data_IF_810545629925
#
_entry.id   IF_810545629925
#
_cell.length_a   1.000
_cell.length_b   1.000
_cell.length_c   1.000
_cell.angle_alpha   90.00
_cell.angle_beta   90.00
_cell.angle_gamma   90.00
#
_symmetry.space_group_name_H-M   'P 1'
#
loop_
_entity.id
_entity.type
_entity.pdbx_description
1 polymer ?
#
# COMPACT_ATOMS: atom_id res chain seq x y z
N UNK A 1 4.40 -15.51 -23.86
CA UNK A 1 4.29 -14.26 -24.16
C UNK A 1 3.55 -14.13 -23.02
N UNK A 2 2.85 -14.32 -22.85
CA UNK A 2 1.79 -14.54 -21.23
C UNK A 2 2.36 -14.18 -19.82
N UNK A 3 3.52 -15.65 -19.85
CA UNK A 3 4.08 -15.29 -18.54
C UNK A 3 5.63 -14.44 -18.27
N UNK A 4 5.46 -13.53 -19.34
CA UNK A 4 6.29 -12.73 -19.10
C UNK A 4 5.72 -11.23 -18.71
N UNK A 5 4.22 -10.99 -19.37
CA UNK A 5 3.64 -10.28 -18.96
C UNK A 5 2.97 -10.11 -17.26
N UNK A 6 2.73 -11.56 -17.14
CA UNK A 6 2.11 -12.00 -15.73
C UNK A 6 3.68 -11.00 -15.11
N UNK A 7 4.78 -11.63 -15.28
CA UNK A 7 6.40 -10.81 -14.36
C UNK A 7 6.21 -9.72 -14.43
N UNK A 8 5.90 -8.85 -15.43
CA UNK A 8 5.97 -7.30 -15.32
C UNK A 8 4.85 -7.05 -14.69
N UNK A 9 3.67 -7.27 -14.78
CA UNK A 9 2.64 -7.44 -13.96
C UNK A 9 2.82 -7.51 -12.30
N UNK A 10 3.35 -8.25 -12.27
CA UNK A 10 4.03 -8.44 -10.64
C UNK A 10 5.29 -7.49 -10.04
N UNK A 11 6.04 -7.30 -11.03
CA UNK A 11 7.16 -6.57 -10.71
C UNK A 11 6.22 -5.33 -10.56
N UNK A 12 5.08 -5.00 -11.66
CA UNK A 12 4.90 -3.37 -10.75
C UNK A 12 4.02 -3.31 -9.71
N UNK A 13 3.05 -4.46 -9.69
CA UNK A 13 2.64 -4.40 -8.27
C UNK A 13 3.21 -4.34 -6.71
N UNK A 14 4.56 -4.77 -6.73
CA UNK A 14 5.54 -4.63 -5.72
C UNK A 14 6.12 -3.01 -5.57
N UNK A 15 6.05 -2.37 -6.75
CA UNK A 15 6.63 -0.96 -7.27
C UNK A 15 5.71 -0.45 -6.69
N UNK A 16 4.81 -0.34 -6.79
CA UNK A 16 3.67 0.38 -6.34
C UNK A 16 3.28 0.32 -4.79
N UNK A 17 3.54 -1.02 -4.71
CA UNK A 17 2.88 -1.08 -3.46
C UNK A 17 4.09 -0.47 -1.97
N UNK A 18 5.55 -0.63 -2.73
CA UNK A 18 6.45 0.01 -1.98
C UNK A 18 6.50 1.95 -1.65
N UNK A 19 6.08 2.33 -2.68
CA UNK A 19 5.42 3.77 -3.48
C UNK A 19 4.38 3.90 -2.04
N UNK A 20 3.68 3.19 -1.94
CA UNK A 20 2.14 3.18 -1.20
C UNK A 20 2.89 3.54 0.53
N UNK A 21 3.29 2.09 1.02
CA UNK A 21 4.12 1.82 1.86
C UNK A 21 5.04 3.30 2.03
N UNK A 22 5.70 3.96 1.46
CA UNK A 22 6.25 5.38 1.79
C UNK A 22 5.13 6.41 1.81
N UNK A 23 3.89 6.64 1.27
CA UNK A 23 3.24 7.08 1.31
C UNK A 23 2.65 7.37 2.27
N UNK A 24 2.00 6.08 2.97
CA UNK A 24 1.46 5.89 4.21
C UNK A 24 2.00 6.04 5.47
N UNK A 25 3.34 6.59 5.17
CA UNK A 25 4.35 6.55 6.53
C UNK A 25 4.75 8.03 6.69
N UNK A 26 4.32 8.76 5.66
CA UNK A 26 4.96 9.91 5.16
C UNK A 26 3.38 10.69 5.55
N UNK A 27 2.51 10.15 5.51
CA UNK A 27 0.72 10.86 5.32
C UNK A 27 0.86 10.41 6.97
N UNK A 28 0.90 9.72 7.42
CA UNK A 28 0.63 9.32 9.07
C UNK A 28 1.42 10.30 9.79
N UNK A 29 2.46 10.81 9.42
CA UNK A 29 3.82 11.63 10.46
C UNK A 29 2.70 13.03 9.90
N UNK A 30 2.55 13.54 8.81
CA UNK A 30 2.26 14.79 8.31
C UNK A 30 0.70 14.55 9.28
N UNK A 31 0.20 13.63 9.33
CA UNK A 31 -0.77 14.17 10.36
C UNK A 31 -0.62 14.35 11.98
N UNK A 32 0.21 13.84 12.16
CA UNK A 32 0.19 14.15 13.92
C UNK A 32 1.06 15.05 13.99
N UNK A 33 2.18 15.56 13.18
CA UNK A 33 2.52 16.63 12.62
C UNK A 33 1.41 18.18 13.03
N UNK A 34 0.21 17.41 12.44
CA UNK A 34 -0.62 18.84 12.89
C UNK A 34 -1.63 18.59 14.02
N UNK A 35 -1.67 17.86 15.36
CA UNK A 35 -2.23 17.44 16.72
C UNK A 35 -2.69 18.83 17.34
N UNK A 36 -1.59 19.79 17.00
CA UNK A 36 -1.93 21.19 17.59
C UNK A 36 -3.25 21.79 16.50
N UNK A 37 -3.82 21.13 15.20
CA UNK A 37 -4.77 22.10 14.41
C UNK A 37 -6.17 21.30 14.20
N UNK A 38 -6.06 20.25 15.13
CA UNK A 38 -6.84 19.13 14.98
C UNK A 38 -7.47 18.17 15.97
N UNK A 39 -8.84 17.97 16.18
CA UNK A 39 -9.06 17.37 16.99
C UNK A 39 -8.76 16.19 17.55
N UNK A 40 -8.76 15.09 18.64
CA UNK A 40 -8.92 13.47 18.25
C UNK A 40 -9.42 13.07 17.62
N UNK A 41 -10.31 12.98 16.96
CA UNK A 41 -11.43 12.12 16.46
C UNK A 41 -10.94 12.59 14.95
N UNK A 42 -10.29 13.91 14.40
CA UNK A 42 -10.06 14.30 12.66
C UNK A 42 -8.92 13.39 12.92
N UNK A 43 -7.87 13.24 14.02
CA UNK A 43 -6.15 12.53 13.66
C UNK A 43 -6.53 10.81 13.63
N UNK A 44 -7.67 10.36 14.34
CA UNK A 44 -7.87 9.16 14.25
C UNK A 44 -8.56 8.71 13.06
N UNK A 45 -9.69 9.42 12.67
CA UNK A 45 -10.29 8.91 11.20
C UNK A 45 -9.20 9.24 10.06
N UNK A 46 -8.78 10.28 10.06
CA UNK A 46 -7.65 10.35 8.66
C UNK A 46 -6.51 9.46 8.54
N UNK A 47 -6.03 8.92 10.12
CA UNK A 47 -4.75 7.84 10.35
C UNK A 47 -5.75 6.80 9.71
N UNK A 48 -6.79 6.34 10.19
CA UNK A 48 -7.79 5.18 9.79
C UNK A 48 -7.65 5.06 8.53
N UNK A 49 -8.14 6.66 7.47
CA UNK A 49 -8.06 6.19 6.19
C UNK A 49 -6.82 6.10 5.14
N UNK A 50 -5.54 6.55 5.96
CA UNK A 50 -4.38 6.33 5.22
C UNK A 50 -4.12 4.56 5.56
N UNK A 51 -4.06 4.21 6.73
CA UNK A 51 -4.06 2.42 6.65
C UNK A 51 -4.89 1.78 5.97
N UNK A 52 -5.96 2.51 5.84
CA UNK A 52 -7.04 1.48 4.71
C UNK A 52 -6.76 1.51 3.38
N UNK A 53 -5.78 2.57 3.47
CA UNK A 53 -5.45 2.84 1.47
C UNK A 53 -4.41 1.36 1.50
N UNK A 54 -3.44 1.53 2.95
CA UNK A 54 -2.13 0.26 3.08
C UNK A 54 -3.10 -0.34 2.82
N UNK A 55 -3.72 -0.95 3.39
CA UNK A 55 -4.56 -2.87 2.82
C UNK A 55 -5.06 -2.97 1.40
N UNK A 56 -5.14 -1.97 1.16
CA UNK A 56 -5.47 -2.32 -0.54
C UNK A 56 -4.48 -2.64 -1.33
N UNK A 57 -3.48 -2.08 -1.10
CA UNK A 57 -2.20 -1.97 -1.57
C UNK A 57 -1.35 -3.55 -1.12
N UNK A 58 -1.15 -3.50 -0.44
CA UNK A 58 -1.21 -4.68 0.67
C UNK A 58 -2.07 -5.83 -0.13
N UNK A 59 -2.95 -6.13 -0.25
CA UNK A 59 -3.81 -7.12 -0.41
C UNK A 59 -3.98 -7.52 -2.44
N UNK A 60 -3.45 -6.15 -2.91
CA UNK A 60 -3.07 -6.41 -4.66
C UNK A 60 -1.63 -7.20 -4.62
N UNK A 61 -0.85 -6.77 -3.55
CA UNK A 61 0.50 -7.33 -3.93
C UNK A 61 0.34 -8.83 -3.67
N UNK A 62 -0.51 -9.43 -2.33
CA UNK A 62 -0.73 -10.65 -2.09
C UNK A 62 -1.33 -11.47 -2.99
N UNK A 63 -1.97 -10.96 -3.89
CA UNK A 63 -2.06 -11.55 -4.84
C UNK A 63 -1.73 -11.81 -5.94
N UNK A 64 -0.46 -11.06 -6.20
CA UNK A 64 0.61 -11.02 -7.19
C UNK A 64 1.69 -11.78 -6.29
N UNK A 65 1.94 -11.99 -5.25
CA UNK A 65 2.93 -13.04 -4.59
C UNK A 65 1.87 -14.47 -4.92
N UNK A 66 0.69 -14.77 -5.05
CA UNK A 66 0.14 -16.21 -5.21
C UNK A 66 0.58 -16.11 -6.71
N UNK A 67 0.10 -15.45 -7.39
CA UNK A 67 0.81 -15.85 -9.07
C UNK A 67 1.74 -16.13 -9.24
N UNK A 68 3.02 -15.80 -8.46
CA UNK A 68 3.98 -15.66 -8.32
C UNK A 68 4.74 -17.25 -7.96
N UNK A 69 4.13 -17.90 -7.28
CA UNK A 69 4.48 -19.08 -6.42
C UNK A 69 3.79 -20.10 -7.07
N UNK A 70 2.48 -19.90 -8.00
CA UNK A 70 2.08 -20.73 -8.85
C UNK A 70 2.86 -21.00 -9.93
N UNK A 71 3.35 -19.77 -10.90
CA UNK A 71 4.36 -19.53 -12.30
C UNK A 71 6.01 -20.42 -11.39
N UNK A 72 6.18 -20.62 -10.12
CA UNK A 72 7.43 -21.46 -9.55
C UNK A 72 7.27 -22.69 -9.53
N UNK A 73 5.91 -23.52 -9.80
CA UNK A 73 5.68 -24.70 -10.27
C UNK A 73 5.86 -24.84 -11.71
#
# INVERSE_FOLDING_TARGET
KERNETKEAIWEVHRQESICDSLERSLTKKIFDMEDKMGAGEILHLTKLVMLLGEVANRAENAADRLRALMAR
#
